data_IF_521049797624
#
_entry.id   IF_521049797624
#
_cell.length_a   1.000
_cell.length_b   1.000
_cell.length_c   1.000
_cell.angle_alpha   90.00
_cell.angle_beta   90.00
_cell.angle_gamma   90.00
#
_symmetry.space_group_name_H-M   'P 1'
#
loop_
_entity.id
_entity.type
_entity.pdbx_description
1 polymer ?
#
# COMPACT_ATOMS: atom_id res chain seq x y z
N UNK A 1 56.26 14.00 -4.87
CA UNK A 1 55.85 12.86 -6.04
C UNK A 1 54.91 12.26 -5.22
N UNK A 2 53.33 12.07 -5.36
CA UNK A 2 52.22 11.26 -4.82
C UNK A 2 51.30 11.69 -4.04
N UNK A 3 50.43 13.01 -4.23
CA UNK A 3 49.60 13.27 -3.61
C UNK A 3 48.18 13.59 -4.33
N UNK A 4 48.09 13.38 -5.68
CA UNK A 4 47.34 13.44 -6.16
C UNK A 4 46.24 12.64 -7.15
N UNK A 5 45.94 11.12 -6.74
CA UNK A 5 45.06 10.55 -7.31
C UNK A 5 44.31 9.63 -6.59
N UNK A 6 43.82 9.96 -5.01
CA UNK A 6 42.94 9.22 -4.40
C UNK A 6 41.76 10.13 -4.63
N UNK A 7 40.97 11.51 -4.74
CA UNK A 7 40.21 11.84 -4.77
C UNK A 7 39.52 11.33 -6.47
N UNK A 8 40.37 11.69 -7.25
CA UNK A 8 39.62 10.90 -8.71
C UNK A 8 39.37 9.44 -9.08
N UNK A 9 40.29 8.75 -8.16
CA UNK A 9 39.67 7.58 -7.38
C UNK A 9 38.43 7.42 -7.16
N UNK A 10 38.02 8.20 -6.23
CA UNK A 10 37.00 8.15 -5.04
C UNK A 10 35.88 8.97 -6.09
N UNK A 11 36.07 9.66 -7.05
CA UNK A 11 34.94 9.85 -8.38
C UNK A 11 34.46 9.28 -9.01
N UNK A 12 35.35 8.53 -9.26
CA UNK A 12 35.49 7.19 -10.76
C UNK A 12 34.99 5.83 -10.23
N UNK A 13 35.21 5.55 -8.72
CA UNK A 13 33.84 4.45 -8.02
C UNK A 13 32.73 5.06 -7.79
N UNK A 14 32.31 6.37 -7.71
CA UNK A 14 31.09 7.15 -7.76
C UNK A 14 30.63 6.76 -8.68
N UNK A 15 31.01 6.96 -10.20
CA UNK A 15 30.80 7.02 -11.33
C UNK A 15 30.32 6.14 -12.09
N UNK A 16 30.70 4.60 -11.20
CA UNK A 16 31.12 3.36 -12.16
C UNK A 16 29.95 2.57 -11.12
N UNK A 17 29.15 3.18 -10.55
CA UNK A 17 27.80 2.30 -9.57
C UNK A 17 26.53 3.05 -9.66
N UNK A 18 26.44 3.59 -10.90
CA UNK A 18 25.05 4.27 -10.97
C UNK A 18 23.80 3.45 -11.74
N UNK A 19 23.61 2.54 -12.05
CA UNK A 19 22.83 1.64 -12.39
C UNK A 19 22.33 0.53 -11.08
N UNK A 20 23.20 0.51 -10.14
CA UNK A 20 23.22 -0.61 -9.25
C UNK A 20 22.21 0.30 -8.03
N UNK A 21 23.07 1.79 -8.11
CA UNK A 21 22.82 2.37 -6.97
C UNK A 21 20.71 2.99 -7.45
N UNK A 22 20.82 3.26 -8.45
CA UNK A 22 19.61 3.33 -8.72
C UNK A 22 18.28 2.21 -8.96
N UNK A 23 18.78 1.33 -9.20
CA UNK A 23 17.92 -0.02 -8.70
C UNK A 23 17.64 -0.10 -7.25
N UNK A 24 18.39 -0.47 -6.67
CA UNK A 24 18.55 -0.31 -4.77
C UNK A 24 18.00 1.17 -4.11
N UNK A 25 17.54 2.37 -5.13
CA UNK A 25 16.95 3.51 -4.71
C UNK A 25 15.58 2.89 -5.04
N UNK A 26 15.42 2.06 -5.85
CA UNK A 26 14.05 2.33 -6.69
C UNK A 26 13.28 1.10 -5.73
N UNK A 27 13.90 0.05 -5.49
CA UNK A 27 13.38 -0.69 -4.47
C UNK A 27 13.57 0.04 -3.13
N UNK A 28 13.89 0.37 -2.29
CA UNK A 28 14.25 1.37 -1.29
C UNK A 28 12.63 1.84 -1.02
N UNK A 29 12.74 2.75 -2.64
CA UNK A 29 11.30 3.78 -2.17
C UNK A 29 9.86 3.00 -2.48
N UNK A 30 9.98 1.64 -3.05
CA UNK A 30 8.75 1.06 -2.87
C UNK A 30 8.78 0.77 -1.89
N UNK A 31 9.73 -0.07 -0.97
CA UNK A 31 9.40 -0.84 0.13
C UNK A 31 9.15 0.41 1.60
N UNK A 32 9.46 2.03 0.90
CA UNK A 32 9.05 3.13 1.77
C UNK A 32 7.68 3.48 1.96
N UNK A 33 7.06 3.27 0.81
CA UNK A 33 5.69 4.06 0.67
C UNK A 33 4.59 2.66 0.85
N UNK A 34 5.21 1.51 0.42
CA UNK A 34 4.41 0.00 1.03
C UNK A 34 3.95 -0.06 2.37
N UNK A 35 5.72 0.85 3.17
CA UNK A 35 5.27 0.29 4.64
C UNK A 35 4.66 1.45 5.54
N UNK A 36 4.53 2.28 5.11
CA UNK A 36 4.32 3.84 5.40
C UNK A 36 5.00 4.53 6.36
N UNK A 37 6.25 4.02 5.92
CA UNK A 37 7.34 5.27 6.22
C UNK A 37 7.38 6.55 6.22
N UNK A 38 6.70 7.31 6.37
CA UNK A 38 6.49 8.94 5.90
C UNK A 38 7.64 9.35 6.56
N UNK A 39 8.36 9.13 8.48
CA UNK A 39 9.71 9.66 8.82
C UNK A 39 10.96 9.23 7.96
N UNK A 40 10.88 8.71 6.80
CA UNK A 40 12.00 8.79 5.38
C UNK A 40 11.56 10.11 5.37
N UNK A 41 10.99 10.74 5.00
CA UNK A 41 10.65 12.50 4.06
C UNK A 41 11.79 13.44 4.81
N UNK A 42 12.30 13.22 6.25
CA UNK A 42 13.32 13.87 6.92
C UNK A 42 14.88 13.73 5.68
N UNK A 43 15.09 12.87 5.04
CA UNK A 43 15.76 12.10 4.25
C UNK A 43 16.30 13.79 3.07
N UNK A 44 15.23 14.08 3.19
CA UNK A 44 15.43 15.99 2.20
C UNK A 44 14.85 15.31 0.68
N UNK A 45 13.94 16.45 -0.12
CA UNK A 45 13.50 15.93 -1.25
C UNK A 45 14.48 15.34 -2.12
N UNK A 46 13.66 14.04 -2.05
CA UNK A 46 14.72 12.79 -2.53
C UNK A 46 14.91 13.47 -4.61
N UNK A 47 16.21 13.67 -4.53
CA UNK A 47 16.52 14.01 -6.02
C UNK A 47 16.62 12.25 -6.90
N UNK A 48 16.16 11.59 -6.86
CA UNK A 48 15.64 10.51 -7.12
C UNK A 48 14.32 10.45 -8.52
N UNK A 49 15.43 10.68 -9.60
CA UNK A 49 14.45 10.93 -10.72
C UNK A 49 13.54 9.48 -10.99
N UNK A 50 13.66 8.27 -10.14
CA UNK A 50 12.65 7.04 -10.13
C UNK A 50 11.56 7.20 -10.24
N UNK A 51 10.37 6.05 -10.65
CA UNK A 51 9.44 6.22 -10.53
C UNK A 51 8.53 6.32 -9.11
N UNK A 52 9.05 5.29 -8.33
CA UNK A 52 8.72 4.91 -7.23
C UNK A 52 9.22 6.20 -6.15
N UNK A 53 10.40 6.56 -6.37
CA UNK A 53 10.58 7.89 -5.33
C UNK A 53 9.61 9.08 -5.71
N UNK A 54 9.06 9.42 -6.98
CA UNK A 54 7.98 10.32 -7.39
C UNK A 54 6.86 9.98 -6.61
N UNK A 55 6.79 8.82 -6.62
CA UNK A 55 5.43 8.12 -6.15
C UNK A 55 5.36 8.03 -4.52
N UNK A 56 6.50 7.95 -4.03
CA UNK A 56 6.81 8.44 -2.20
C UNK A 56 6.57 9.58 -2.29
N UNK A 57 7.24 10.78 -2.83
CA UNK A 57 7.12 12.23 -2.78
C UNK A 57 5.61 12.82 -2.78
N UNK A 58 5.22 12.06 -3.57
CA UNK A 58 3.72 12.36 -3.52
C UNK A 58 2.97 12.29 -2.82
N UNK A 59 2.63 10.96 -2.15
CA UNK A 59 2.04 10.35 -0.97
C UNK A 59 2.88 11.48 0.11
N UNK A 60 3.65 11.68 -0.02
CA UNK A 60 4.40 12.65 1.26
C UNK A 60 3.99 13.64 1.42
N UNK A 61 3.76 14.75 0.32
CA UNK A 61 3.31 16.08 0.34
C UNK A 61 2.02 15.84 0.40
N UNK A 62 0.81 14.41 0.09
CA UNK A 62 -0.62 14.50 0.55
C UNK A 62 -0.16 14.54 2.04
N UNK A 63 0.09 13.89 2.50
CA UNK A 63 0.41 13.51 4.08
C UNK A 63 0.55 14.75 4.54
N UNK A 64 1.66 15.64 3.99
CA UNK A 64 2.06 16.92 4.71
C UNK A 64 0.60 17.86 4.86
N UNK A 65 0.17 17.49 4.01
CA UNK A 65 -1.00 18.61 3.20
C UNK A 65 -0.60 19.44 1.99
N UNK A 66 0.21 19.19 1.34
CA UNK A 66 0.67 19.90 0.19
C UNK A 66 0.68 19.36 -1.05
N UNK A 67 -1.21 20.09 -0.94
CA UNK A 67 -1.69 19.16 -1.85
C UNK A 67 -1.78 19.69 -3.36
N UNK A 68 -1.47 21.08 -3.52
CA UNK A 68 -0.78 22.07 -4.78
C UNK A 68 0.83 21.15 -5.27
N UNK A 69 1.67 20.81 -4.61
CA UNK A 69 2.67 20.11 -4.98
C UNK A 69 2.68 18.97 -5.31
N UNK A 70 2.01 18.03 -4.17
CA UNK A 70 1.24 16.83 -4.85
C UNK A 70 0.81 16.81 -6.71
N UNK A 71 0.10 17.63 -6.62
CA UNK A 71 -0.49 17.95 -8.15
C UNK A 71 0.38 18.28 -9.01
N UNK A 72 1.47 18.73 -8.71
CA UNK A 72 2.80 19.58 -9.55
C UNK A 72 3.00 18.09 -10.30
N UNK A 73 3.82 17.35 -9.07
CA UNK A 73 4.23 16.43 -9.21
C UNK A 73 3.80 14.68 -9.91
N UNK A 74 2.74 14.44 -9.83
CA UNK A 74 1.61 13.88 -10.65
C UNK A 74 1.34 13.95 -12.12
N UNK A 75 1.62 15.58 -12.12
CA UNK A 75 1.40 15.83 -13.54
C UNK A 75 2.77 15.51 -14.45
N UNK A 76 4.24 16.34 -13.46
CA UNK A 76 5.47 15.86 -14.55
C UNK A 76 5.10 14.52 -14.61
N UNK A 77 5.40 13.53 -13.44
CA UNK A 77 5.45 12.07 -13.89
C UNK A 77 4.60 11.66 -14.62
N UNK A 78 3.74 11.88 -14.59
CA UNK A 78 2.69 11.45 -15.81
C UNK A 78 3.29 11.73 -16.87
N UNK A 79 3.49 12.71 -17.81
CA UNK A 79 4.21 13.54 -18.80
C UNK A 79 5.32 12.40 -18.99
N UNK A 80 6.56 12.38 -17.79
CA UNK A 80 7.45 11.35 -18.45
C UNK A 80 6.89 10.09 -18.86
N UNK A 81 6.11 9.13 -17.84
CA UNK A 81 5.17 8.06 -18.16
C UNK A 81 4.74 7.70 -19.58
N UNK A 82 4.06 8.85 -19.83
CA UNK A 82 3.44 9.25 -21.54
C UNK A 82 4.58 8.77 -21.90
N UNK A 83 5.75 9.32 -22.10
CA UNK A 83 6.64 9.65 -22.90
C UNK A 83 7.29 8.08 -22.65
N UNK A 84 7.77 7.98 -22.12
CA UNK A 84 7.98 6.14 -21.59
C UNK A 84 7.39 5.04 -22.39
N UNK A 85 6.26 4.90 -22.04
CA UNK A 85 5.06 4.56 -23.32
C UNK A 85 5.03 4.35 -24.97
N UNK A 86 5.03 6.50 -24.55
CA UNK A 86 4.83 6.09 -26.63
C UNK A 86 6.55 5.26 -27.00
N UNK A 87 7.48 5.06 -26.46
CA UNK A 87 9.01 4.50 -26.88
C UNK A 87 8.37 2.97 -26.37
N UNK A 88 7.63 2.50 -25.37
CA UNK A 88 7.97 1.14 -25.09
C UNK A 88 6.67 0.67 -26.59
N UNK A 89 6.08 1.53 -26.91
CA UNK A 89 4.94 1.08 -28.10
C UNK A 89 5.74 1.23 -29.54
N UNK A 90 6.70 2.05 -29.61
CA UNK A 90 7.30 1.80 -30.65
C UNK A 90 8.51 0.77 -30.62
N UNK A 91 9.00 0.58 -29.81
CA UNK A 91 10.43 -0.49 -29.43
C UNK A 91 8.90 -2.08 -29.21
N UNK A 92 7.82 -2.02 -29.56
CA UNK A 92 7.23 -3.23 -29.42
C UNK A 92 7.05 -4.33 -28.09
N UNK A 93 7.24 -3.26 -27.31
CA UNK A 93 7.71 -4.12 -25.50
C UNK A 93 6.71 -4.36 -24.87
N UNK A 94 5.53 -5.39 -25.30
CA UNK A 94 4.48 -5.38 -24.32
C UNK A 94 4.99 -5.66 -22.83
N UNK A 95 5.98 -5.96 -22.37
CA UNK A 95 5.98 -5.76 -20.89
C UNK A 95 6.19 -4.44 -20.43
N UNK A 96 7.09 -3.70 -21.49
CA UNK A 96 7.51 -2.68 -20.91
C UNK A 96 5.45 -1.90 -20.78
N UNK A 97 5.12 -1.90 -21.95
CA UNK A 97 3.68 -1.26 -22.19
C UNK A 97 2.64 -1.48 -21.15
N UNK A 98 2.53 -2.76 -20.81
CA UNK A 98 1.91 -3.20 -19.21
C UNK A 98 2.01 -2.62 -17.91
N UNK A 99 3.54 -2.62 -17.75
CA UNK A 99 4.81 -1.71 -16.75
C UNK A 99 3.75 -0.34 -16.70
N UNK A 100 3.94 0.77 -17.68
CA UNK A 100 3.84 2.22 -17.66
C UNK A 100 2.01 1.97 -17.77
N UNK A 101 1.46 1.26 -18.33
CA UNK A 101 -0.14 1.29 -17.97
C UNK A 101 -0.42 1.40 -16.80
N UNK A 102 0.39 0.22 -16.07
CA UNK A 102 0.07 0.42 -14.24
C UNK A 102 0.53 1.34 -13.51
N UNK A 103 1.47 2.58 -14.41
CA UNK A 103 2.11 3.68 -13.51
C UNK A 103 0.96 4.49 -13.60
N UNK A 104 0.30 4.79 -14.69
CA UNK A 104 -0.42 5.70 -15.42
C UNK A 104 -1.54 5.49 -14.25
N UNK A 105 -1.86 4.39 -14.17
CA UNK A 105 -3.04 3.90 -13.26
C UNK A 105 -2.85 4.24 -11.65
N UNK A 106 -1.59 3.93 -10.89
CA UNK A 106 -1.31 4.34 -9.98
C UNK A 106 -1.19 5.74 -9.87
N UNK A 107 -0.85 6.38 -10.62
CA UNK A 107 -0.68 8.28 -10.75
C UNK A 107 -2.38 8.64 -11.00
N UNK A 108 -3.43 7.89 -11.68
CA UNK A 108 -4.44 8.46 -11.58
C UNK A 108 -5.21 8.44 -10.19
N UNK A 109 -4.24 6.92 -9.42
CA UNK A 109 -5.77 7.02 -7.99
C UNK A 109 -5.07 8.46 -7.38
N UNK A 110 -3.41 8.59 -7.34
CA UNK A 110 -3.06 9.33 -6.51
C UNK A 110 -4.02 10.86 -6.84
N UNK A 111 -3.98 11.11 -7.95
CA UNK A 111 -5.05 12.17 -8.60
C UNK A 111 -5.97 12.66 -7.90
N UNK A 112 -6.63 11.50 -7.73
CA UNK A 112 -8.06 11.00 -7.32
C UNK A 112 -7.78 11.54 -5.37
N UNK A 113 -6.70 11.11 -4.72
CA UNK A 113 -6.43 11.31 -3.55
C UNK A 113 -6.06 12.85 -3.25
N UNK A 114 -5.80 13.45 -4.27
CA UNK A 114 -5.46 14.96 -3.86
C UNK A 114 -6.96 15.82 -3.79
N UNK A 115 -8.02 15.21 -3.87
CA UNK A 115 -9.22 15.69 -4.23
C UNK A 115 -9.81 15.19 -2.68
N UNK A 116 -10.32 16.09 -1.47
CA UNK A 116 -10.62 15.73 -0.85
C UNK A 116 -12.13 15.17 -0.67
N UNK A 117 -12.89 15.82 -1.37
CA UNK A 117 -14.14 15.20 -1.73
C UNK A 117 -13.83 13.75 -2.54
N UNK A 118 -13.15 13.64 -3.01
CA UNK A 118 -12.92 12.12 -4.14
C UNK A 118 -12.25 11.33 -3.30
N UNK A 119 -11.55 11.44 -2.02
CA UNK A 119 -10.82 10.83 -1.35
C UNK A 119 -11.94 9.39 -0.81
N UNK A 120 -13.16 9.36 -0.37
CA UNK A 120 -13.79 8.48 -0.17
C UNK A 120 -14.15 7.53 -1.64
N UNK A 121 -14.27 8.11 -2.45
CA UNK A 121 -14.63 7.64 -4.09
C UNK A 121 -13.36 6.57 -4.46
N UNK A 122 -12.22 7.10 -4.39
CA UNK A 122 -11.02 6.25 -4.29
C UNK A 122 -11.48 5.11 -3.75
N UNK A 123 -11.52 4.80 -2.75
CA UNK A 123 -12.07 3.18 -1.91
C UNK A 123 -13.38 2.86 -2.99
N UNK A 124 -13.96 3.43 -3.30
CA UNK A 124 -15.21 2.55 -4.01
C UNK A 124 -15.29 2.20 -5.39
N UNK A 125 -14.58 3.26 -5.91
CA UNK A 125 -14.40 3.08 -7.39
C UNK A 125 -13.15 2.07 -7.77
N UNK A 126 -12.39 2.18 -6.30
CA UNK A 126 -10.91 0.76 -6.73
C UNK A 126 -11.51 -0.58 -6.29
N UNK A 127 -13.15 -0.52 -5.68
CA UNK A 127 -13.50 -2.01 -5.52
C UNK A 127 -13.45 -2.80 -6.90
N UNK A 128 -13.69 -4.03 -7.19
CA UNK A 128 -12.70 -4.94 -6.88
C UNK A 128 -12.75 -5.82 -8.44
N UNK A 129 -12.33 -4.85 -9.44
CA UNK A 129 -11.96 -5.79 -10.75
C UNK A 129 -10.62 -7.32 -10.08
N UNK A 130 -11.39 -8.30 -10.80
CA UNK A 130 -10.63 -9.64 -10.23
C UNK A 130 -9.14 -9.60 -10.47
N UNK A 131 -8.55 -8.69 -11.05
CA UNK A 131 -7.29 -8.11 -11.79
C UNK A 131 -6.49 -7.12 -11.69
N UNK A 132 -6.34 -6.78 -10.14
CA UNK A 132 -5.70 -5.46 -9.63
C UNK A 132 -4.49 -6.24 -9.09
N UNK A 133 -3.49 -5.35 -9.86
CA UNK A 133 -1.99 -5.80 -9.44
C UNK A 133 -1.52 -5.75 -7.69
N UNK A 134 -0.97 -6.57 -7.10
CA UNK A 134 -0.13 -6.18 -6.24
C UNK A 134 -0.22 -4.50 -5.55
N UNK A 135 0.38 -4.04 -6.15
CA UNK A 135 1.00 -2.55 -6.48
C UNK A 135 -0.35 -1.53 -6.51
N UNK A 136 -1.41 -1.89 -6.81
CA UNK A 136 -2.27 -0.97 -6.55
C UNK A 136 -3.39 -1.18 -4.97
N UNK A 137 -2.98 -2.38 -4.84
CA UNK A 137 -3.51 -2.70 -3.45
C UNK A 137 -2.49 -2.17 -2.52
N UNK A 138 -0.98 -1.83 -2.12
CA UNK A 138 -0.22 -1.54 -1.61
C UNK A 138 -0.03 0.34 -1.86
N UNK A 139 -0.53 0.74 -2.79
CA UNK A 139 -0.76 2.43 -3.05
C UNK A 139 -2.16 2.93 -2.12
N UNK A 140 -3.11 2.08 -2.27
CA UNK A 140 -4.51 2.13 -1.65
C UNK A 140 -4.00 2.21 -0.04
N UNK A 141 -3.17 0.92 0.33
CA UNK A 141 -3.38 0.94 1.72
C UNK A 141 -2.39 1.97 2.31
N UNK A 142 -1.31 2.86 1.44
CA UNK A 142 -0.91 3.88 1.59
C UNK A 142 -1.25 5.35 1.82
N UNK A 143 -2.53 5.40 0.92
CA UNK A 143 -3.34 6.39 1.04
C UNK A 143 -4.01 6.60 2.53
N UNK A 144 -4.47 5.46 2.74
CA UNK A 144 -5.75 5.11 3.67
C UNK A 144 -4.43 5.57 5.40
N UNK A 145 -3.40 5.39 5.06
CA UNK A 145 -2.56 5.27 6.05
C UNK A 145 -2.55 7.09 6.43
N UNK A 146 -2.44 7.53 5.38
CA UNK A 146 -2.77 9.60 5.05
C UNK A 146 -3.64 9.93 5.27
N UNK A 147 -5.00 9.36 4.97
CA UNK A 147 -6.77 9.88 4.80
C UNK A 147 -7.34 9.66 6.33
N UNK A 148 -6.12 8.93 7.26
CA UNK A 148 -6.54 8.63 8.73
C UNK A 148 -7.78 8.34 8.74
N UNK A 149 -9.12 8.21 8.05
CA UNK A 149 -9.92 7.04 8.29
C UNK A 149 -10.07 5.58 8.93
N UNK A 150 -10.45 5.82 9.53
CA UNK A 150 -10.26 4.22 10.25
C UNK A 150 -11.57 3.11 9.89
N UNK A 151 -12.65 3.23 8.84
CA UNK A 151 -13.36 2.59 8.08
C UNK A 151 -12.41 2.25 7.08
N UNK A 152 -12.43 3.22 6.34
CA UNK A 152 -11.49 3.14 5.33
C UNK A 152 -9.69 2.72 5.06
N UNK A 153 -9.07 2.70 6.55
CA UNK A 153 -8.18 2.08 6.49
C UNK A 153 -8.35 0.20 7.06
N UNK A 154 -9.61 -0.22 7.54
CA UNK A 154 -10.35 -1.21 7.70
C UNK A 154 -10.46 -1.98 6.57
N UNK A 155 -11.58 -1.58 5.76
CA UNK A 155 -11.81 -1.86 4.69
C UNK A 155 -10.70 -2.06 3.52
N UNK A 156 -9.69 -1.39 3.29
CA UNK A 156 -8.76 -1.57 2.61
C UNK A 156 -7.70 -2.63 3.32
N UNK A 157 -7.36 -2.77 3.89
CA UNK A 157 -6.47 -3.94 5.12
C UNK A 157 -7.17 -5.38 4.48
N UNK A 158 -8.45 -5.17 5.05
CA UNK A 158 -9.38 -6.69 4.66
C UNK A 158 -9.58 -6.43 3.03
N UNK A 159 -9.84 -6.07 2.26
CA UNK A 159 -9.53 -6.14 0.79
C UNK A 159 -8.05 -6.66 0.45
N UNK A 160 -6.70 -6.54 0.72
CA UNK A 160 -5.57 -6.39 0.47
C UNK A 160 -5.34 -8.09 1.13
N UNK A 161 -5.55 -8.08 2.02
CA UNK A 161 -5.35 -9.77 3.06
C UNK A 161 -6.43 -10.96 1.80
N UNK A 162 -7.25 -10.17 2.02
CA UNK A 162 -7.92 -11.29 1.06
C UNK A 162 -7.57 -11.82 0.03
N UNK A 163 -7.04 -10.55 -1.18
CA UNK A 163 -6.25 -10.78 -2.28
C UNK A 163 -4.86 -11.33 -2.19
N UNK A 164 -4.25 -10.88 -1.21
CA UNK A 164 -3.10 -11.51 -1.00
C UNK A 164 -2.80 -13.06 -0.66
N UNK A 165 -4.39 -13.58 0.15
CA UNK A 165 -4.32 -15.22 0.20
C UNK A 165 -4.95 -15.49 -0.78
N UNK A 166 -6.05 -15.07 -1.53
CA UNK A 166 -6.33 -15.56 -2.88
C UNK A 166 -4.60 -15.85 -4.20
N UNK A 167 -3.92 -15.40 -3.79
CA UNK A 167 -2.75 -15.02 -4.58
C UNK A 167 -1.58 -16.40 -3.68
N UNK A 168 -2.27 -16.52 -3.07
CA UNK A 168 -1.52 -17.85 -1.59
C UNK A 168 0.08 -16.58 -1.39
N UNK A 169 0.21 -15.35 -1.21
CA UNK A 169 1.46 -14.56 -0.29
C UNK A 169 0.45 -14.53 0.96
N UNK A 170 0.68 -15.72 1.84
CA UNK A 170 0.14 -15.50 3.21
C UNK A 170 0.39 -14.75 3.95
N UNK A 171 1.51 -14.73 4.02
CA UNK A 171 2.72 -13.91 5.05
C UNK A 171 2.45 -11.92 4.65
N UNK A 172 2.60 -12.14 3.44
CA UNK A 172 1.70 -10.82 2.67
C UNK A 172 0.06 -10.37 3.62
N UNK A 173 -0.59 -11.13 3.06
CA UNK A 173 -1.88 -11.26 3.29
C UNK A 173 -2.05 -10.72 5.29
N UNK A 174 -1.28 -11.68 6.00
CA UNK A 174 -0.59 -11.56 7.68
C UNK A 174 -0.53 -9.85 7.82
N UNK A 175 0.54 -9.40 7.08
CA UNK A 175 1.18 -7.88 7.33
C UNK A 175 0.17 -6.74 6.91
N UNK A 176 -0.77 -7.25 5.63
CA UNK A 176 -1.91 -6.70 5.59
C UNK A 176 -2.65 -5.95 6.50
N UNK A 177 -3.15 -7.35 7.34
CA UNK A 177 -3.76 -7.37 8.53
C UNK A 177 -3.52 -6.93 9.60
N UNK A 178 -1.94 -6.72 9.39
CA UNK A 178 -1.16 -6.55 10.98
C UNK A 178 -1.35 -4.90 11.50
N UNK A 179 -1.18 -4.33 10.27
CA UNK A 179 -1.82 -2.57 10.06
C UNK A 179 -2.97 -2.30 11.25
N UNK A 180 -4.26 -3.16 10.82
CA UNK A 180 -5.21 -2.81 11.88
C UNK A 180 -4.95 -3.08 13.41
N UNK A 181 -3.81 -4.38 13.55
CA UNK A 181 -3.60 -4.68 14.76
C UNK A 181 -2.93 -3.69 16.30
N UNK A 182 -2.40 -2.44 15.53
CA UNK A 182 -2.34 -1.43 16.04
C UNK A 182 -2.97 -0.64 16.43
N UNK A 183 -4.19 -0.67 16.08
CA UNK A 183 -5.40 0.50 15.88
C UNK A 183 -5.85 0.17 17.17
N UNK A 184 -6.53 -0.52 18.09
CA UNK A 184 -7.15 -0.96 19.00
C UNK A 184 -8.07 0.10 19.87
N UNK A 185 -7.62 1.37 19.42
CA UNK A 185 -8.28 2.65 19.96
C UNK A 185 -9.31 3.08 18.75
N UNK A 186 -8.80 3.02 17.48
CA UNK A 186 -10.07 3.32 15.86
C UNK A 186 -11.72 2.66 15.92
N UNK A 187 -11.68 1.86 16.80
CA UNK A 187 -12.69 0.56 16.71
C UNK A 187 -13.72 1.16 17.11
N UNK A 188 -13.94 2.56 17.88
CA UNK A 188 -15.58 2.96 17.98
C UNK A 188 -16.22 3.63 16.63
N UNK A 189 -15.31 3.95 15.66
CA UNK A 189 -15.37 4.58 14.48
C UNK A 189 -16.05 3.79 13.08
N UNK A 190 -15.53 2.40 13.05
CA UNK A 190 -15.27 1.48 12.31
C UNK A 190 -17.07 0.71 12.15
N UNK A 191 -17.82 0.83 11.09
CA UNK A 191 -18.78 0.45 10.86
C UNK A 191 -18.99 -1.09 11.74
N UNK A 192 -19.99 -1.31 11.93
CA UNK A 192 -20.42 -2.96 12.56
C UNK A 192 -19.98 -3.83 11.41
N UNK A 193 -20.86 -3.22 9.78
CA UNK A 193 -20.29 -4.23 8.31
C UNK A 193 -18.37 -4.47 8.57
N UNK A 194 -18.15 -3.00 8.58
CA UNK A 194 -16.43 -3.59 8.42
C UNK A 194 -15.90 -4.00 9.30
N UNK A 195 -16.88 -4.17 10.46
CA UNK A 195 -15.32 -4.89 11.58
C UNK A 195 -15.40 -6.31 11.68
N UNK A 196 -17.09 -7.00 11.20
CA UNK A 196 -17.37 -8.12 11.46
C UNK A 196 -16.53 -8.77 9.70
N UNK A 197 -15.98 -8.60 8.74
CA UNK A 197 -15.53 -8.56 7.64
C UNK A 197 -14.06 -8.73 8.44
N UNK A 198 -13.67 -7.34 9.10
CA UNK A 198 -12.50 -7.79 9.73
C UNK A 198 -11.95 -8.89 10.09
N UNK A 199 -13.05 -9.43 10.99
CA UNK A 199 -12.41 -10.45 11.97
C UNK A 199 -13.22 -12.16 11.55
N UNK A 200 -13.69 -11.60 10.27
CA UNK A 200 -13.61 -12.73 9.14
C UNK A 200 -12.59 -13.17 9.09
N UNK A 201 -11.73 -12.05 8.20
CA UNK A 201 -10.92 -11.95 7.58
C UNK A 201 -9.52 -12.92 8.68
N UNK A 202 -9.55 -12.23 9.58
CA UNK A 202 -8.38 -12.48 10.87
C UNK A 202 -8.72 -13.91 10.91
N UNK A 203 -9.96 -14.54 10.92
CA UNK A 203 -10.34 -16.11 11.05
C UNK A 203 -10.06 -16.94 10.05
N UNK A 204 -10.10 -16.21 9.00
CA UNK A 204 -9.87 -17.33 7.71
C UNK A 204 -8.08 -17.30 7.82
N UNK A 205 -7.53 -16.13 8.19
CA UNK A 205 -5.76 -16.33 7.93
C UNK A 205 -5.33 -17.07 9.34
N UNK A 206 -5.66 -17.41 10.41
CA UNK A 206 -5.45 -18.02 11.37
C UNK A 206 -5.56 -19.68 10.63
N UNK A 207 -7.26 -19.97 9.98
CA UNK A 207 -7.18 -21.38 9.53
C UNK A 207 -6.35 -21.29 8.57
N UNK A 208 -5.93 -20.68 7.69
CA UNK A 208 -4.83 -21.14 6.80
C UNK A 208 -3.47 -21.51 7.21
N UNK A 209 -2.92 -21.23 8.78
CA UNK A 209 -1.89 -21.15 8.72
C UNK A 209 -1.71 -22.48 9.99
N UNK A 210 -2.99 -23.30 9.84
CA UNK A 210 -3.29 -24.41 9.80
C UNK A 210 -3.66 -24.45 11.62
N UNK A 211 -4.27 -23.54 12.58
CA UNK A 211 -4.63 -23.24 13.93
C UNK A 211 -5.84 -23.29 13.76
N UNK A 212 -6.96 -24.47 13.20
CA UNK A 212 -8.32 -24.68 13.27
C UNK A 212 -9.24 -24.25 14.31
N UNK A 213 -8.90 -24.91 15.39
CA UNK A 213 -9.57 -24.34 16.75
C UNK A 213 -8.98 -22.69 17.47
N UNK A 214 -8.53 -22.19 17.07
CA UNK A 214 -8.02 -20.92 17.09
C UNK A 214 -9.17 -19.75 15.96
N UNK A 215 -8.81 -20.30 14.87
CA UNK A 215 -10.00 -19.72 13.39
C UNK A 215 -11.51 -20.16 14.00
N UNK A 216 -12.00 -21.07 14.43
CA UNK A 216 -12.95 -21.30 14.68
C UNK A 216 -13.71 -20.58 16.10
N UNK A 217 -12.96 -20.60 17.04
CA UNK A 217 -13.31 -19.55 18.42
C UNK A 217 -13.70 -18.25 17.67
N UNK A 218 -12.36 -17.76 16.67
CA UNK A 218 -12.26 -16.02 16.31
C UNK A 218 -13.59 -16.37 15.25
N UNK A 219 -14.32 -16.97 14.59
CA UNK A 219 -15.06 -17.26 13.53
C UNK A 219 -16.49 -16.76 14.56
N UNK A 220 -16.54 -17.69 15.28
CA UNK A 220 -17.89 -17.88 16.41
C UNK A 220 -17.59 -16.00 17.08
N UNK A 221 -16.83 -16.02 17.50
CA UNK A 221 -16.74 -14.55 17.98
C UNK A 221 -17.46 -13.66 17.20
N UNK A 222 -17.41 -13.68 16.03
CA UNK A 222 -18.10 -12.24 14.93
C UNK A 222 -19.44 -12.66 14.80
N UNK A 223 -19.83 -13.98 14.89
CA UNK A 223 -20.93 -14.23 15.10
C UNK A 223 -22.14 -13.80 16.21
N UNK A 224 -21.29 -13.76 17.41
CA UNK A 224 -22.11 -13.05 18.43
C UNK A 224 -21.69 -11.76 18.63
N UNK A 225 -20.76 -11.43 17.81
CA UNK A 225 -20.79 -9.73 18.02
C UNK A 225 -21.71 -8.99 16.77
N UNK A 226 -21.88 -10.10 15.70
CA UNK A 226 -23.52 -9.37 14.53
C UNK A 226 -24.87 -9.65 15.09
N UNK A 227 -24.88 -11.33 15.84
CA UNK A 227 -26.38 -11.48 16.08
C UNK A 227 -26.07 -11.12 17.65
N UNK A 228 -26.55 -9.97 18.30
CA UNK A 228 -26.90 -9.57 19.37
C UNK A 228 -27.74 -10.34 20.26
N UNK A 229 -26.91 -10.90 21.12
CA UNK A 229 -27.99 -11.06 23.04
C UNK A 229 -28.57 -12.71 22.68
N UNK A 230 -28.74 -13.65 21.84
CA UNK A 230 -28.94 -14.84 23.03
C UNK A 230 -27.66 -16.25 22.71
N UNK A 231 -26.76 -16.09 21.40
CA UNK A 231 -25.77 -16.62 21.64
C UNK A 231 -24.71 -16.55 22.81
N UNK A 232 -24.28 -15.44 23.03
CA UNK A 232 -23.53 -14.97 23.93
C UNK A 232 -23.42 -16.18 25.40
N UNK A 233 -24.68 -16.08 26.03
CA UNK A 233 -25.14 -16.70 26.89
C UNK A 233 -24.76 -17.98 26.70
N UNK A 234 -25.18 -19.18 25.47
CA UNK A 234 -25.07 -20.20 25.05
C UNK A 234 -23.25 -20.62 25.02
N UNK A 235 -22.50 -19.64 24.65
CA UNK A 235 -21.12 -19.65 24.26
C UNK A 235 -20.20 -19.68 25.46
N UNK A 236 -20.95 -18.97 26.79
CA UNK A 236 -19.99 -18.89 28.07
C UNK A 236 -20.53 -20.12 28.70
N UNK A 237 -21.75 -21.20 28.20
CA UNK A 237 -21.80 -22.24 29.17
C UNK A 237 -21.08 -23.48 28.01
N UNK A 238 -20.72 -22.99 26.83
CA UNK A 238 -20.11 -24.27 26.06
C UNK A 238 -18.36 -24.09 25.98
N UNK A 239 -17.98 -23.10 27.04
CA UNK A 239 -16.79 -22.74 26.51
C UNK A 239 -16.19 -22.53 28.15
N UNK A 240 -16.66 -22.74 28.98
CA UNK A 240 -16.63 -23.52 30.49
C UNK A 240 -15.25 -24.28 30.32
#
# INVERSE_FOLDING_TARGET
MGLFNTAEALCAVVESSSFEAEELNETRFESAWRMCRWDLQELGSIKSKTFHANVFNILSSINCGQVELAGEEIVSSTLDTIHALGSAVESKSAKAVREHMTRLRMLQTLKLATNPEASHYVFEKFSPAKDKDEIDLALLHSLSDILEDPDIKCRTAVLLSDRLRDSKSLDSAHRAMSILSGSADALPNVSLTTRAKWKLCEANLIWDVNERRAAVRAACEVVLFLGGSPLEMQWKQLTG
#
